data_IF_344641507480
#
_entry.id   IF_344641507480
#
_cell.length_a   1.000
_cell.length_b   1.000
_cell.length_c   1.000
_cell.angle_alpha   90.00
_cell.angle_beta   90.00
_cell.angle_gamma   90.00
#
_symmetry.space_group_name_H-M   'P 1'
#
loop_
_entity.id
_entity.type
_entity.pdbx_description
1 polymer ?
#
# COMPACT_ATOMS: atom_id res chain seq x y z
N UNK A 1 -25.93 25.92 1.42
CA UNK A 1 -25.10 25.13 0.02
C UNK A 1 -23.84 25.43 0.42
N UNK A 2 -23.57 24.26 1.75
CA UNK A 2 -22.00 24.74 2.02
C UNK A 2 -21.40 23.66 1.14
N UNK A 3 -20.04 24.34 1.21
CA UNK A 3 -18.78 23.33 -0.10
C UNK A 3 -18.40 22.97 0.86
N UNK A 4 -18.40 21.27 1.18
CA UNK A 4 -17.56 20.36 1.95
C UNK A 4 -16.05 21.03 1.77
N UNK A 5 -15.21 21.47 2.52
CA UNK A 5 -13.39 21.62 1.93
C UNK A 5 -12.86 20.57 1.41
N UNK A 6 -12.38 20.22 0.49
CA UNK A 6 -11.69 19.10 0.62
C UNK A 6 -10.33 19.03 0.91
N UNK A 7 -9.93 17.79 1.67
CA UNK A 7 -9.26 17.77 2.75
C UNK A 7 -7.92 18.10 2.12
N UNK A 8 -7.21 19.03 2.69
CA UNK A 8 -5.13 19.32 2.61
C UNK A 8 -4.86 18.10 2.00
N UNK A 9 -4.20 18.01 1.23
CA UNK A 9 -3.45 16.77 0.89
C UNK A 9 -1.75 17.17 2.13
N UNK A 10 -1.45 16.07 2.88
CA UNK A 10 -0.50 16.06 4.29
C UNK A 10 0.89 15.50 3.00
N UNK A 11 1.95 16.63 2.59
CA UNK A 11 3.12 16.16 2.67
C UNK A 11 3.94 15.40 3.00
N UNK A 12 4.74 14.12 3.13
CA UNK A 12 5.62 13.45 4.27
C UNK A 12 6.70 13.26 3.50
N UNK A 13 8.13 13.35 3.33
CA UNK A 13 9.33 12.80 3.34
C UNK A 13 9.44 11.65 3.58
N UNK A 14 9.52 10.51 2.56
CA UNK A 14 9.12 9.57 2.50
C UNK A 14 10.87 8.63 1.60
N UNK A 15 11.88 9.40 1.53
CA UNK A 15 13.11 8.95 1.01
C UNK A 15 13.56 7.68 1.80
N UNK A 16 13.87 6.55 0.89
CA UNK A 16 14.53 5.40 1.28
C UNK A 16 15.72 5.36 2.45
N UNK A 17 16.02 4.24 3.27
CA UNK A 17 17.20 4.25 4.05
C UNK A 17 18.49 4.41 3.02
N UNK A 18 19.45 4.19 3.28
CA UNK A 18 20.48 4.59 2.39
C UNK A 18 20.89 2.88 2.28
N UNK A 19 20.36 1.94 3.71
CA UNK A 19 20.57 0.59 3.24
C UNK A 19 19.35 0.07 2.51
N UNK A 20 18.37 0.81 1.79
CA UNK A 20 17.45 0.20 1.07
C UNK A 20 17.70 0.78 -0.47
N UNK A 21 18.45 1.16 -0.77
CA UNK A 21 18.85 1.08 -2.02
C UNK A 21 19.69 0.17 -2.95
N UNK A 22 19.92 -1.14 -1.90
CA UNK A 22 20.34 -2.50 -2.47
C UNK A 22 18.98 -3.19 -2.94
N UNK A 23 18.11 -2.70 -2.82
CA UNK A 23 16.69 -3.33 -2.82
C UNK A 23 16.38 -3.16 -4.29
N UNK A 24 16.45 -1.61 -4.41
CA UNK A 24 15.62 -1.32 -5.96
C UNK A 24 16.27 -2.06 -6.93
N UNK A 25 17.36 -3.22 -6.51
CA UNK A 25 17.70 -4.05 -8.08
C UNK A 25 16.61 -5.33 -8.25
N UNK A 26 15.37 -5.20 -7.34
CA UNK A 26 14.27 -6.53 -7.06
C UNK A 26 13.47 -6.79 -8.44
N UNK A 27 13.46 -5.58 -9.27
CA UNK A 27 12.42 -5.44 -9.81
C UNK A 27 12.38 -6.41 -11.13
N UNK A 28 13.63 -7.10 -10.92
CA UNK A 28 13.41 -8.48 -12.03
C UNK A 28 12.13 -9.43 -11.20
N UNK A 29 11.43 -9.95 -12.03
CA UNK A 29 10.54 -10.87 -12.05
C UNK A 29 8.86 -10.31 -11.13
N UNK A 30 8.90 -9.26 -10.84
CA UNK A 30 7.80 -8.63 -10.19
C UNK A 30 6.70 -8.47 -11.29
N UNK A 31 5.34 -9.72 -11.79
CA UNK A 31 4.29 -9.99 -12.49
C UNK A 31 3.25 -9.01 -11.34
N UNK A 32 1.93 -8.75 -12.33
CA UNK A 32 0.82 -8.07 -11.58
C UNK A 32 0.33 -9.11 -10.58
N UNK A 33 0.83 -10.16 -10.91
CA UNK A 33 0.32 -11.36 -9.62
C UNK A 33 0.77 -11.65 -8.28
N UNK A 34 1.74 -11.22 -8.41
CA UNK A 34 2.95 -11.19 -7.66
C UNK A 34 2.57 -9.80 -6.92
N UNK A 35 2.72 -8.75 -7.56
CA UNK A 35 1.94 -7.58 -6.88
C UNK A 35 1.16 -7.19 -5.89
N UNK A 36 -0.35 -8.31 -6.49
CA UNK A 36 -1.46 -8.13 -5.83
C UNK A 36 -1.14 -9.68 -4.95
N UNK A 37 -0.20 -10.04 -4.82
CA UNK A 37 0.22 -11.65 -4.13
C UNK A 37 0.33 -10.53 -2.50
N UNK A 38 1.13 -9.81 -2.58
CA UNK A 38 2.15 -8.98 -1.59
C UNK A 38 1.30 -8.27 -0.68
N UNK A 39 0.03 -7.75 -1.72
CA UNK A 39 -0.59 -6.79 -0.76
C UNK A 39 -1.82 -7.26 0.03
N UNK A 40 -2.18 -8.99 -0.20
CA UNK A 40 -3.05 -9.37 0.14
C UNK A 40 -1.84 -10.57 1.48
N UNK A 41 -0.71 -11.01 1.69
CA UNK A 41 0.01 -11.79 2.46
C UNK A 41 0.09 -10.40 3.55
N UNK A 42 0.08 -8.87 3.15
CA UNK A 42 0.11 -7.95 4.16
C UNK A 42 -1.17 -8.26 4.82
N UNK A 43 -2.03 -8.18 4.66
CA UNK A 43 -3.54 -8.12 5.07
C UNK A 43 -3.37 -9.58 5.72
N UNK A 44 -3.33 -10.70 5.35
CA UNK A 44 -3.06 -11.15 6.42
C UNK A 44 -2.47 -11.66 7.73
N UNK A 45 -0.74 -10.91 7.31
CA UNK A 45 -0.16 -10.65 8.47
C UNK A 45 -0.63 -9.61 9.45
N UNK A 46 -1.29 -9.04 9.05
CA UNK A 46 -2.51 -8.21 10.05
C UNK A 46 -3.79 -9.17 10.44
N UNK A 47 -3.69 -10.19 10.56
CA UNK A 47 -4.67 -10.96 10.60
C UNK A 47 -6.10 -10.68 10.32
N UNK A 48 -6.08 -10.37 9.09
CA UNK A 48 -7.52 -10.34 8.38
C UNK A 48 -8.28 -11.42 8.36
N UNK A 49 -9.47 -11.23 8.32
CA UNK A 49 -10.33 -12.90 8.24
C UNK A 49 -10.63 -13.00 6.65
N UNK A 50 -10.83 -11.42 5.96
CA UNK A 50 -11.44 -11.11 5.06
C UNK A 50 -10.86 -9.93 4.16
N UNK A 51 -10.10 -10.34 2.97
CA UNK A 51 -10.03 -9.48 1.67
C UNK A 51 -10.81 -9.58 0.51
N UNK A 52 -10.62 -8.00 0.44
CA UNK A 52 -11.87 -7.46 -0.98
C UNK A 52 -10.83 -6.87 -1.74
N UNK A 53 -11.20 -7.26 -3.07
CA UNK A 53 -10.40 -6.75 -4.23
C UNK A 53 -11.52 -6.26 -4.93
N UNK A 54 -11.53 -5.40 -4.84
CA UNK A 54 -12.50 -4.32 -6.32
C UNK A 54 -11.64 -4.18 -7.39
N UNK A 55 -12.42 -4.34 -8.70
CA UNK A 55 -11.38 -3.79 -10.23
C UNK A 55 -12.87 -2.99 -10.43
N UNK A 56 -12.29 -1.85 -11.18
CA UNK A 56 -12.78 -1.06 -12.09
C UNK A 56 -11.76 -0.81 -13.39
N UNK A 57 -12.23 -1.75 -14.69
CA UNK A 57 -11.94 -1.56 -15.54
C UNK A 57 -12.64 -0.63 -16.50
N UNK A 58 -13.53 -0.34 -16.38
CA UNK A 58 -14.29 0.23 -17.03
C UNK A 58 -14.92 2.08 -17.11
N UNK A 59 -15.16 2.23 -15.81
CA UNK A 59 -15.24 4.14 -15.59
C UNK A 59 -13.89 4.92 -15.96
N UNK A 60 -14.23 6.16 -16.37
CA UNK A 60 -12.90 7.13 -16.76
C UNK A 60 -11.90 7.31 -15.78
N UNK A 61 -11.63 6.30 -14.53
CA UNK A 61 -11.02 6.46 -13.67
C UNK A 61 -10.75 4.99 -13.69
N UNK A 62 -9.59 4.08 -14.42
CA UNK A 62 -9.83 3.05 -13.49
C UNK A 62 -9.19 2.52 -12.36
N UNK A 63 -9.36 1.72 -11.73
CA UNK A 63 -8.95 1.41 -10.06
C UNK A 63 -8.63 -0.03 -9.90
N UNK A 64 -7.58 -0.17 -8.97
CA UNK A 64 -7.75 -1.32 -7.95
C UNK A 64 -7.80 -1.11 -6.84
N UNK A 65 -9.02 -1.33 -6.04
CA UNK A 65 -9.00 -1.51 -4.61
C UNK A 65 -8.88 -2.83 -4.01
N UNK A 66 -7.76 -2.82 -2.83
CA UNK A 66 -8.06 -3.98 -1.81
C UNK A 66 -8.06 -3.18 -0.32
N UNK A 67 -9.04 -4.25 0.11
CA UNK A 67 -9.66 -3.67 1.62
C UNK A 67 -9.50 -5.56 2.28
N UNK A 68 -8.81 -4.92 3.38
CA UNK A 68 -9.16 -6.08 4.59
C UNK A 68 -9.93 -5.30 5.82
N UNK A 69 -10.15 -6.68 6.84
CA UNK A 69 -10.16 -5.78 8.12
C UNK A 69 -9.36 -6.80 9.06
N UNK A 70 -8.31 -6.50 8.63
CA UNK A 70 -7.10 -6.35 10.11
C UNK A 70 -6.90 -5.53 10.90
N UNK A 71 -5.87 -5.50 11.28
CA UNK A 71 -5.58 -4.81 12.60
C UNK A 71 -5.14 -3.07 12.36
N UNK A 72 -5.16 -3.18 10.63
CA UNK A 72 -5.06 -1.96 10.68
C UNK A 72 -3.19 -1.52 10.82
N UNK A 73 -2.84 -0.04 10.56
CA UNK A 73 -1.73 0.45 11.10
C UNK A 73 -2.07 1.90 11.91
N UNK A 74 -1.31 2.03 12.71
CA UNK A 74 -0.98 3.76 13.52
C UNK A 74 -0.39 4.28 12.52
N UNK A 75 -0.78 6.06 12.52
CA UNK A 75 -0.12 6.55 11.82
C UNK A 75 1.53 6.73 11.45
N UNK A 76 2.01 6.43 12.47
CA UNK A 76 3.52 5.92 12.16
C UNK A 76 3.78 5.33 11.52
N UNK A 77 3.26 4.00 11.97
CA UNK A 77 3.63 2.64 11.09
C UNK A 77 3.03 2.74 9.68
N UNK A 78 2.01 3.54 9.41
CA UNK A 78 1.46 4.20 8.09
C UNK A 78 3.11 4.44 7.35
N UNK A 79 3.18 5.53 7.87
CA UNK A 79 4.56 6.16 7.17
C UNK A 79 5.51 5.67 6.93
N UNK A 80 6.06 4.82 8.13
CA UNK A 80 7.38 3.56 8.07
C UNK A 80 7.31 3.14 6.52
N UNK A 81 5.73 2.43 6.65
CA UNK A 81 5.58 1.29 6.07
C UNK A 81 5.09 2.00 4.02
N UNK A 82 5.09 3.27 4.16
CA UNK A 82 5.18 4.11 2.96
C UNK A 82 6.33 4.10 2.46
N UNK A 83 7.50 4.29 3.58
CA UNK A 83 8.91 4.25 2.95
C UNK A 83 9.80 2.86 2.46
N UNK A 84 10.42 3.55 1.18
CA UNK A 84 10.51 2.41 0.19
C UNK A 84 11.69 1.50 0.79
N UNK A 85 11.68 0.10 0.70
CA UNK A 85 12.70 -0.67 1.97
C UNK A 85 12.14 -0.72 3.64
N UNK A 86 11.39 -0.21 3.91
CA UNK A 86 11.24 -0.25 5.24
C UNK A 86 11.40 -1.85 6.08
N UNK A 87 10.55 -1.96 5.52
CA UNK A 87 10.19 -3.47 5.63
C UNK A 87 10.32 -4.39 4.81
N UNK A 88 10.77 -5.86 5.02
CA UNK A 88 10.60 -6.94 4.11
C UNK A 88 9.17 -7.62 4.58
N UNK A 89 8.41 -8.18 4.06
CA UNK A 89 7.43 -8.91 4.31
C UNK A 89 8.02 -10.11 5.63
N UNK A 90 7.74 -10.59 6.57
CA UNK A 90 8.06 -11.45 7.68
C UNK A 90 6.80 -12.62 7.57
#
# INVERSE_FOLDING_TARGET
MTLSKQPEARYIDAAPYASALIEGHRDFGYSLKTALADIIDNSISAGADRVRLVVDTISNSPSVIIADNGCGMSKAELLEAMRLGSKNPT
#
